data_IF_690124069544
#
_entry.id   IF_690124069544
#
_cell.length_a   1.000
_cell.length_b   1.000
_cell.length_c   1.000
_cell.angle_alpha   90.00
_cell.angle_beta   90.00
_cell.angle_gamma   90.00
#
_symmetry.space_group_name_H-M   'P 1'
#
loop_
_entity.id
_entity.type
_entity.pdbx_description
1 polymer ?
#
# COMPACT_ATOMS: atom_id res chain seq x y z
N UNK A 1 17.23 26.93 -17.59
CA UNK A 1 17.86 27.20 -16.28
C UNK A 1 18.91 26.18 -16.74
N UNK A 2 19.95 26.59 -16.03
CA UNK A 2 21.08 25.96 -16.53
C UNK A 2 21.88 25.46 -15.03
N UNK A 3 22.44 24.05 -15.26
CA UNK A 3 22.63 22.88 -14.21
C UNK A 3 24.44 22.49 -14.66
N UNK A 4 24.53 22.58 -13.13
CA UNK A 4 25.85 22.05 -13.51
C UNK A 4 25.92 20.68 -13.46
N UNK A 5 26.49 19.53 -14.44
CA UNK A 5 26.97 17.88 -14.74
C UNK A 5 28.02 17.61 -13.37
N UNK A 6 27.48 16.63 -12.74
CA UNK A 6 28.73 16.36 -11.60
C UNK A 6 28.72 15.18 -12.43
N UNK A 7 30.50 14.37 -12.34
CA UNK A 7 30.98 13.10 -12.13
C UNK A 7 30.60 12.47 -10.83
N UNK A 8 30.77 11.32 -11.01
CA UNK A 8 30.10 9.99 -9.51
C UNK A 8 31.23 10.56 -8.75
N UNK A 9 32.32 11.23 -9.00
CA UNK A 9 33.39 11.65 -7.78
C UNK A 9 32.91 13.13 -7.36
N UNK A 10 31.82 13.67 -7.98
CA UNK A 10 31.79 14.98 -7.28
C UNK A 10 32.48 16.45 -8.04
N UNK A 11 33.02 15.80 -9.18
CA UNK A 11 33.88 16.83 -10.27
C UNK A 11 33.06 17.50 -11.33
N UNK A 12 32.68 18.43 -11.08
CA UNK A 12 32.20 19.12 -12.45
C UNK A 12 32.36 18.96 -13.27
N UNK A 13 31.33 18.19 -14.78
CA UNK A 13 32.43 17.79 -15.71
C UNK A 13 31.57 18.60 -17.12
N UNK A 14 30.71 20.24 -16.65
CA UNK A 14 29.81 21.16 -17.78
C UNK A 14 28.78 21.50 -17.25
N UNK A 15 27.92 22.06 -17.87
CA UNK A 15 26.67 22.51 -17.47
C UNK A 15 25.91 22.09 -18.84
N UNK A 16 24.14 21.46 -18.32
CA UNK A 16 23.17 21.45 -19.46
C UNK A 16 22.53 22.75 -19.11
N UNK A 17 21.65 23.14 -20.31
CA UNK A 17 20.58 24.26 -20.29
C UNK A 17 19.80 23.82 -20.44
N UNK A 18 18.83 23.58 -19.51
CA UNK A 18 17.33 22.63 -19.08
C UNK A 18 16.35 23.39 -19.47
N UNK A 19 15.10 22.59 -20.29
CA UNK A 19 13.77 23.85 -21.03
C UNK A 19 12.83 24.21 -19.88
N UNK A 20 13.31 25.23 -19.39
CA UNK A 20 12.55 26.38 -18.37
C UNK A 20 11.01 25.53 -19.04
N UNK A 21 9.91 25.46 -19.89
CA UNK A 21 8.85 24.99 -19.66
C UNK A 21 8.31 23.68 -19.84
N UNK A 22 9.30 22.64 -19.37
CA UNK A 22 9.38 21.48 -18.66
C UNK A 22 10.03 21.58 -17.34
N UNK A 23 10.48 21.91 -16.99
CA UNK A 23 11.53 21.60 -15.73
C UNK A 23 11.67 22.88 -14.63
N UNK A 24 10.72 24.28 -14.96
CA UNK A 24 10.26 24.98 -14.49
C UNK A 24 8.76 24.99 -13.91
N UNK A 25 8.21 24.15 -14.32
CA UNK A 25 6.78 23.86 -13.45
C UNK A 25 6.71 23.85 -12.29
N UNK A 26 5.97 24.78 -11.70
CA UNK A 26 5.12 24.58 -10.17
C UNK A 26 4.62 23.15 -9.62
N UNK A 27 5.15 23.11 -8.52
CA UNK A 27 5.14 21.34 -8.16
C UNK A 27 3.90 21.72 -7.72
N UNK A 28 2.71 20.14 -8.53
CA UNK A 28 1.48 20.22 -7.32
C UNK A 28 1.41 19.21 -6.38
N UNK A 29 1.70 19.83 -5.22
CA UNK A 29 1.79 19.00 -4.07
C UNK A 29 0.84 16.90 -3.91
N UNK A 30 -0.52 17.80 -4.33
CA UNK A 30 -1.78 16.57 -4.15
C UNK A 30 -1.09 15.49 -5.35
N UNK A 31 -0.48 15.73 -6.22
CA UNK A 31 -0.10 14.89 -7.63
C UNK A 31 0.96 14.00 -6.97
N UNK A 32 1.72 14.95 -6.40
CA UNK A 32 3.44 13.96 -5.63
C UNK A 32 2.96 13.24 -4.72
N UNK A 33 1.69 14.11 -3.93
CA UNK A 33 1.15 12.57 -2.91
C UNK A 33 0.72 11.70 -3.33
N UNK A 34 0.10 11.80 -4.62
CA UNK A 34 -0.52 10.75 -5.15
C UNK A 34 0.18 9.95 -5.92
N UNK A 35 1.38 10.38 -6.77
CA UNK A 35 2.32 9.40 -7.20
C UNK A 35 3.43 8.37 -5.81
N UNK A 36 3.78 9.47 -4.90
CA UNK A 36 4.08 8.36 -3.81
C UNK A 36 3.17 7.39 -3.03
N UNK A 37 1.78 7.45 -2.97
CA UNK A 37 0.77 6.78 -2.56
C UNK A 37 0.87 5.41 -3.48
N UNK A 38 1.12 6.22 -4.47
CA UNK A 38 0.89 4.48 -5.73
C UNK A 38 2.50 3.81 -5.46
N UNK A 39 2.82 4.54 -5.64
CA UNK A 39 4.43 3.51 -5.29
C UNK A 39 4.75 2.88 -3.93
N UNK A 40 3.87 3.34 -3.05
CA UNK A 40 4.16 2.58 -1.80
C UNK A 40 2.90 1.48 -1.51
N UNK A 41 1.47 2.18 -2.07
CA UNK A 41 1.24 1.25 -2.08
C UNK A 41 1.65 -0.12 -3.26
N UNK A 42 1.67 0.08 -4.50
CA UNK A 42 1.99 -1.20 -5.29
C UNK A 42 3.46 -1.93 -5.46
N UNK A 43 4.11 -1.14 -4.10
CA UNK A 43 5.33 -2.45 -3.66
C UNK A 43 4.77 -3.09 -2.23
N UNK A 44 3.26 -2.85 -1.87
CA UNK A 44 2.60 -3.74 -1.06
C UNK A 44 2.28 -5.38 -1.86
N UNK A 45 2.53 -6.97 -1.09
CA UNK A 45 2.13 -8.21 -1.65
C UNK A 45 0.82 -8.33 -1.06
N UNK A 46 -0.16 -7.47 -0.29
CA UNK A 46 -1.43 -8.08 0.49
C UNK A 46 -1.26 -9.46 0.48
N UNK A 47 -0.23 -10.19 1.00
CA UNK A 47 -0.95 -11.81 1.18
C UNK A 47 -0.95 -11.68 2.52
N UNK A 48 -1.47 -10.85 3.37
CA UNK A 48 -2.55 -11.24 4.68
C UNK A 48 -3.81 -12.00 4.51
N UNK A 49 -3.73 -12.63 5.30
CA UNK A 49 -4.79 -13.83 5.49
C UNK A 49 -5.68 -14.52 6.42
N UNK A 50 -6.34 -14.16 7.29
CA UNK A 50 -7.16 -14.79 8.09
C UNK A 50 -8.31 -15.61 7.81
N UNK A 51 -8.30 -17.10 8.49
CA UNK A 51 -9.60 -17.82 8.20
C UNK A 51 -10.60 -17.47 8.70
N UNK A 52 -11.47 -17.56 7.78
CA UNK A 52 -13.06 -17.26 8.54
C UNK A 52 -13.75 -18.97 9.08
N UNK A 53 -14.94 -18.56 10.00
CA UNK A 53 -15.42 -19.96 10.22
C UNK A 53 -15.46 -20.90 9.69
N UNK A 54 -15.77 -21.04 8.10
CA UNK A 54 -15.74 -22.10 7.05
C UNK A 54 -14.75 -22.77 6.84
N UNK A 55 -13.42 -21.78 6.79
CA UNK A 55 -12.21 -22.38 6.82
C UNK A 55 -11.62 -22.85 7.81
N UNK A 56 -11.63 -22.48 9.28
CA UNK A 56 -10.97 -23.11 9.74
C UNK A 56 -10.94 -24.98 9.96
N UNK A 57 -10.22 -25.96 10.19
CA UNK A 57 -10.49 -26.74 10.22
C UNK A 57 -10.95 -27.23 11.51
N UNK A 58 -11.92 -28.42 11.58
CA UNK A 58 -12.55 -29.03 12.47
C UNK A 58 -14.33 -28.78 12.57
N UNK A 59 -14.45 -28.92 14.02
CA UNK A 59 -15.93 -28.34 14.36
C UNK A 59 -17.04 -29.23 13.78
N UNK A 60 -17.46 -29.89 13.28
CA UNK A 60 -18.22 -30.97 12.58
C UNK A 60 -19.67 -31.23 13.69
N UNK A 61 -19.13 -31.21 14.83
CA UNK A 61 -20.05 -31.83 16.05
C UNK A 61 -20.75 -30.37 16.82
N UNK A 62 -21.81 -30.94 17.54
CA UNK A 62 -22.10 -29.78 17.93
C UNK A 62 -21.35 -30.01 19.68
N UNK A 63 -20.77 -28.75 20.23
CA UNK A 63 -20.04 -28.85 21.83
C UNK A 63 -20.26 -29.48 22.89
N UNK A 64 -21.85 -29.17 22.77
CA UNK A 64 -22.98 -29.79 24.13
C UNK A 64 -24.25 -29.85 23.30
N UNK A 65 -25.54 -30.03 24.30
CA UNK A 65 -26.79 -30.55 24.19
C UNK A 65 -27.10 -28.76 24.39
N UNK A 66 -28.34 -28.80 23.76
CA UNK A 66 -29.25 -27.28 23.83
C UNK A 66 -29.55 -26.68 24.49
N UNK A 67 -29.89 -27.67 26.07
CA UNK A 67 -30.30 -27.20 27.11
C UNK A 67 -29.98 -28.92 28.25
N UNK A 68 -29.97 -27.94 29.55
CA UNK A 68 -29.96 -28.81 30.45
C UNK A 68 -27.92 -28.74 30.45
N UNK A 69 -27.40 -27.69 30.17
CA UNK A 69 -25.49 -27.92 30.57
C UNK A 69 -25.67 -27.11 31.46
N UNK A 70 -25.92 -25.72 31.97
CA UNK A 70 -25.58 -24.34 32.59
C UNK A 70 -24.52 -23.70 31.65
N UNK A 71 -24.30 -24.09 30.49
CA UNK A 71 -23.41 -23.13 29.43
C UNK A 71 -24.09 -22.33 28.31
N UNK A 72 -23.79 -21.43 28.22
CA UNK A 72 -24.14 -20.76 26.75
C UNK A 72 -24.47 -21.62 25.81
N UNK A 73 -25.27 -21.38 24.91
CA UNK A 73 -25.35 -22.51 23.47
C UNK A 73 -24.66 -22.28 22.62
N UNK A 74 -23.89 -23.59 22.18
CA UNK A 74 -23.19 -23.28 21.43
C UNK A 74 -23.37 -24.07 19.97
N UNK A 75 -23.02 -23.67 18.84
CA UNK A 75 -23.37 -24.74 17.38
C UNK A 75 -22.32 -25.07 17.24
N UNK A 76 -21.05 -24.11 17.05
CA UNK A 76 -19.60 -25.19 16.65
C UNK A 76 -18.41 -24.14 17.55
N UNK A 77 -17.50 -25.19 17.54
CA UNK A 77 -15.77 -24.58 18.72
C UNK A 77 -15.36 -23.42 17.10
N UNK A 78 -15.65 -23.71 16.25
CA UNK A 78 -15.10 -23.11 14.98
C UNK A 78 -15.51 -21.33 15.05
N UNK A 79 -16.54 -21.35 16.31
CA UNK A 79 -16.95 -19.65 16.26
C UNK A 79 -16.23 -19.00 16.17
N UNK A 80 -16.01 -17.55 15.91
CA UNK A 80 -15.11 -16.27 16.73
C UNK A 80 -15.03 -16.34 18.37
N UNK A 81 -16.37 -16.60 18.47
CA UNK A 81 -15.77 -16.63 20.15
C UNK A 81 -15.29 -17.46 21.26
N UNK A 82 -14.44 -18.73 20.32
CA UNK A 82 -13.87 -19.48 20.99
C UNK A 82 -12.10 -19.26 20.41
N UNK A 83 -11.35 -19.81 21.33
CA UNK A 83 -10.12 -19.60 21.19
C UNK A 83 -9.77 -21.11 19.83
N UNK A 84 -9.16 -20.27 18.77
CA UNK A 84 -9.01 -21.30 17.54
C UNK A 84 -9.93 -21.03 16.76
N UNK A 85 -10.76 -20.44 17.40
CA UNK A 85 -11.95 -20.24 15.73
C UNK A 85 -11.77 -19.26 14.76
N UNK A 86 -12.87 -19.37 13.67
CA UNK A 86 -12.71 -17.88 12.90
C UNK A 86 -12.35 -16.86 12.95
N UNK A 87 -11.61 -15.78 12.08
CA UNK A 87 -11.95 -14.27 12.14
C UNK A 87 -13.40 -13.42 11.75
N UNK A 88 -13.75 -13.02 12.43
CA UNK A 88 -14.94 -12.47 11.33
C UNK A 88 -14.01 -10.70 10.59
N UNK A 89 -15.04 -10.90 9.60
CA UNK A 89 -14.19 -9.83 8.62
C UNK A 89 -12.29 -9.38 8.66
N UNK A 90 -11.74 -10.44 8.82
CA UNK A 90 -10.14 -10.75 8.72
C UNK A 90 -9.75 -10.22 7.61
N UNK A 91 -8.05 -10.06 7.37
CA UNK A 91 -7.84 -9.75 6.16
C UNK A 91 -7.94 -11.17 5.14
N UNK A 92 -8.45 -9.94 4.11
CA UNK A 92 -8.25 -11.60 2.71
C UNK A 92 -7.12 -10.81 2.07
N UNK A 93 -6.47 -12.01 1.09
CA UNK A 93 -5.11 -11.20 0.04
C UNK A 93 -5.80 -10.42 -0.84
N UNK A 94 -5.47 -9.72 -0.91
CA UNK A 94 -5.68 -8.35 -2.40
C UNK A 94 -4.84 -7.47 -3.13
N UNK A 95 -5.10 -7.07 -3.84
CA UNK A 95 -4.00 -6.52 -4.78
C UNK A 95 -4.54 -5.03 -4.22
N UNK A 96 -3.35 -3.90 -3.81
CA UNK A 96 -3.45 -2.85 -3.22
C UNK A 96 -2.97 -1.90 -4.11
N UNK A 97 -2.71 -2.15 -5.76
CA UNK A 97 -1.83 -1.51 -6.46
C UNK A 97 -3.19 -0.34 -7.16
N UNK A 98 -2.92 0.39 -7.74
CA UNK A 98 -3.77 1.37 -8.66
C UNK A 98 -2.96 2.32 -9.80
N UNK A 99 -3.20 2.35 -10.66
CA UNK A 99 -3.11 3.37 -11.77
C UNK A 99 -3.36 4.87 -11.67
N UNK A 100 -2.25 5.41 -12.02
CA UNK A 100 -2.53 6.74 -12.11
C UNK A 100 -2.52 7.34 -13.58
N UNK A 101 -3.14 8.17 -13.71
CA UNK A 101 -3.66 8.52 -15.42
C UNK A 101 -2.43 9.21 -15.93
N UNK A 102 -2.45 8.75 -17.16
CA UNK A 102 -1.40 9.20 -17.97
C UNK A 102 -0.98 10.66 -18.10
N UNK A 103 -1.72 11.60 -18.13
CA UNK A 103 -2.01 13.19 -18.40
C UNK A 103 -1.05 13.24 -16.85
N UNK A 104 -1.06 12.80 -15.18
CA UNK A 104 -0.26 13.22 -14.26
C UNK A 104 0.47 12.97 -14.11
N UNK A 105 1.66 12.08 -14.64
CA UNK A 105 2.74 11.29 -14.84
C UNK A 105 4.11 11.84 -14.91
N UNK A 106 3.70 12.84 -16.30
CA UNK A 106 4.74 13.73 -16.87
C UNK A 106 5.58 14.77 -15.66
N UNK A 107 4.09 15.50 -14.98
CA UNK A 107 3.95 16.54 -13.81
C UNK A 107 5.01 16.02 -12.55
N UNK A 108 4.72 14.99 -12.47
CA UNK A 108 5.61 14.16 -11.53
C UNK A 108 6.85 13.96 -11.20
N UNK A 109 7.43 13.53 -12.63
CA UNK A 109 8.75 13.22 -13.10
C UNK A 109 9.17 14.36 -13.66
N UNK A 110 8.66 15.02 -14.16
CA UNK A 110 9.98 16.66 -14.20
C UNK A 110 9.56 17.50 -12.92
N UNK A 111 8.91 17.08 -11.75
CA UNK A 111 9.13 18.09 -10.66
C UNK A 111 10.44 16.91 -10.07
N UNK A 112 10.16 15.46 -9.75
CA UNK A 112 11.34 14.73 -9.28
C UNK A 112 12.72 14.81 -9.95
N UNK A 113 12.62 15.15 -11.36
CA UNK A 113 13.66 15.87 -11.82
C UNK A 113 14.40 16.97 -12.00
N UNK A 114 13.71 17.92 -11.47
CA UNK A 114 14.31 19.50 -11.03
C UNK A 114 15.20 19.25 -9.68
N UNK A 115 16.72 19.25 -10.03
CA UNK A 115 17.64 19.33 -8.64
C UNK A 115 16.89 20.40 -7.71
N UNK A 116 17.01 20.17 -6.72
CA UNK A 116 16.47 21.59 -5.61
C UNK A 116 14.98 21.00 -4.94
N UNK A 117 14.13 20.07 -5.28
CA UNK A 117 13.28 20.36 -4.25
C UNK A 117 12.98 19.28 -3.02
N UNK A 118 14.60 18.91 -3.14
CA UNK A 118 14.39 18.59 -1.49
C UNK A 118 15.65 19.01 -1.22
N UNK A 119 15.11 20.64 0.00
CA UNK A 119 15.78 21.29 0.82
C UNK A 119 14.93 21.37 1.93
N UNK A 120 15.26 21.00 3.12
CA UNK A 120 15.20 20.88 4.49
C UNK A 120 13.42 20.80 5.29
#
# INVERSE_FOLDING_TARGET
>A
MSKEILSTNGEKLGEITLNEAVFGVEPNMHVMHLALRRQLNNARQGSACAKTRAEVSGGGKKPWKQKGTGRARAGSLRSPLFAGGGVIFGPKPRDYSFAMPQKMKPGTAAFLAAPGSVAT
#
